data_IF_797190564434
#
_entry.id   IF_797190564434
#
_cell.length_a   1.000
_cell.length_b   1.000
_cell.length_c   1.000
_cell.angle_alpha   90.00
_cell.angle_beta   90.00
_cell.angle_gamma   90.00
#
_symmetry.space_group_name_H-M   'P 1'
#
loop_
_entity.id
_entity.type
_entity.pdbx_description
1 polymer ?
#
# COMPACT_ATOMS: atom_id res chain seq x y z
N UNK A 1 -20.03 0.06 2.58
CA UNK A 1 -18.70 0.02 0.92
C UNK A 1 -18.71 -1.30 0.13
N UNK A 2 -18.82 -0.85 -0.93
CA UNK A 2 -17.94 -2.25 -1.75
C UNK A 2 -17.17 -2.82 -1.34
N UNK A 3 -16.82 -4.39 -1.03
CA UNK A 3 -16.15 -5.13 -1.01
C UNK A 3 -15.65 -5.67 -2.35
N UNK A 4 -14.25 -6.09 -2.59
CA UNK A 4 -14.26 -6.07 -4.15
C UNK A 4 -12.78 -7.56 -3.40
N UNK A 5 -12.69 -8.48 -4.54
CA UNK A 5 -11.27 -9.83 -4.38
C UNK A 5 -10.46 -8.93 -4.44
N UNK A 6 -9.70 -8.44 -3.35
CA UNK A 6 -8.44 -8.27 -3.00
C UNK A 6 -7.37 -9.11 -2.98
N UNK A 7 -6.07 -8.98 -3.94
CA UNK A 7 -4.78 -9.67 -3.77
C UNK A 7 -3.90 -9.79 -2.30
N UNK A 8 -3.74 -8.94 -2.13
CA UNK A 8 -3.31 -9.17 -1.15
C UNK A 8 -1.91 -8.27 -1.03
N UNK A 9 -1.44 -8.59 -1.88
CA UNK A 9 0.55 -8.46 -2.53
C UNK A 9 0.31 -8.01 -4.05
N UNK A 10 -0.55 -7.35 -4.49
CA UNK A 10 -0.64 -6.63 -5.83
C UNK A 10 0.66 -5.56 -6.23
N UNK A 11 1.76 -6.27 -7.06
CA UNK A 11 2.55 -5.95 -7.24
C UNK A 11 3.31 -6.69 -8.96
N UNK A 12 4.57 -5.55 -9.32
CA UNK A 12 5.10 -6.38 -10.49
C UNK A 12 5.57 -7.91 -10.34
N UNK A 13 6.36 -8.37 -9.45
CA UNK A 13 6.77 -9.59 -9.49
C UNK A 13 5.07 -10.75 -9.52
N UNK A 14 3.63 -10.34 -9.17
CA UNK A 14 3.04 -11.06 -9.09
C UNK A 14 2.08 -10.35 -10.59
N UNK A 15 2.55 -9.78 -11.29
CA UNK A 15 1.94 -9.61 -12.62
C UNK A 15 2.42 -10.04 -13.51
N UNK A 16 2.12 -10.78 -14.83
CA UNK A 16 2.59 -11.15 -15.86
C UNK A 16 1.89 -10.87 -17.17
N UNK A 17 2.59 -10.56 -17.83
CA UNK A 17 2.08 -10.09 -19.35
C UNK A 17 2.13 -11.22 -20.40
N UNK A 18 1.25 -11.53 -20.75
CA UNK A 18 1.07 -12.34 -21.78
C UNK A 18 0.99 -12.03 -22.98
N UNK A 19 1.10 -12.77 -24.67
CA UNK A 19 0.72 -12.47 -25.83
C UNK A 19 -0.33 -11.10 -25.54
N UNK A 20 -0.27 -10.29 -26.77
CA UNK A 20 -1.47 -9.25 -26.96
C UNK A 20 -1.47 -8.30 -25.91
N UNK A 21 -0.65 -8.62 -25.04
CA UNK A 21 -0.85 -7.49 -23.60
C UNK A 21 -1.49 -8.17 -22.59
N UNK A 22 -2.30 -9.69 -22.90
CA UNK A 22 -2.87 -9.82 -21.99
C UNK A 22 -2.09 -9.78 -20.44
N UNK A 23 -2.82 -9.39 -19.13
CA UNK A 23 -2.32 -9.12 -18.08
C UNK A 23 -2.89 -10.50 -17.28
N UNK A 24 -2.16 -11.01 -16.56
CA UNK A 24 -2.40 -12.29 -15.45
C UNK A 24 -2.35 -11.81 -14.24
N UNK A 25 -2.98 -12.62 -13.60
CA UNK A 25 -2.09 -12.09 -11.63
C UNK A 25 -1.98 -13.01 -11.15
N UNK A 26 -0.48 -13.83 -10.73
CA UNK A 26 -0.44 -14.85 -9.51
C UNK A 26 -0.12 -14.51 -8.54
N UNK A 27 -0.29 -15.50 -7.29
CA UNK A 27 -0.08 -15.75 -5.96
C UNK A 27 -0.74 -15.03 -5.36
N UNK A 28 -1.96 -16.05 -5.70
CA UNK A 28 -3.65 -15.47 -4.46
C UNK A 28 -3.45 -16.31 -2.56
N UNK A 29 -2.07 -16.33 -2.37
CA UNK A 29 -2.32 -16.43 -0.94
C UNK A 29 -1.94 -15.50 -0.11
N UNK A 30 -1.89 -14.36 -0.26
CA UNK A 30 -2.64 -13.20 0.60
C UNK A 30 -3.98 -12.39 0.45
N UNK A 31 -4.85 -13.15 -0.38
CA UNK A 31 -6.37 -12.57 -1.03
C UNK A 31 -7.24 -12.71 0.00
N UNK A 32 -8.07 -11.76 -0.13
CA UNK A 32 -9.08 -11.73 0.75
C UNK A 32 -10.33 -11.30 -0.29
N UNK A 33 -11.40 -12.36 -0.58
CA UNK A 33 -12.37 -12.37 -0.99
C UNK A 33 -13.23 -11.47 -1.07
N UNK A 34 -13.15 -10.84 0.41
CA UNK A 34 -14.31 -9.66 0.98
C UNK A 34 -13.41 -8.28 1.51
N UNK A 35 -12.55 -8.00 0.25
CA UNK A 35 -11.44 -6.88 0.61
C UNK A 35 -11.50 -5.67 0.31
N UNK A 36 -10.74 -4.72 0.68
CA UNK A 36 -11.04 -3.59 1.02
C UNK A 36 -10.53 -2.90 -0.57
N UNK A 37 -11.70 -1.93 -0.97
CA UNK A 37 -11.06 -1.70 -2.13
C UNK A 37 -9.99 -0.45 -2.06
N UNK A 38 -9.31 -0.55 -3.25
CA UNK A 38 -8.01 0.83 -3.19
C UNK A 38 -6.38 0.09 -2.48
N UNK A 39 -6.87 -1.10 -1.98
CA UNK A 39 -5.46 -1.21 -1.45
C UNK A 39 -4.48 -1.85 -2.30
N UNK A 40 -5.02 -2.89 -3.85
CA UNK A 40 -4.14 -3.15 -4.35
C UNK A 40 -3.54 -2.22 -5.23
N UNK A 41 -4.39 -1.19 -5.57
CA UNK A 41 -4.48 0.12 -6.63
C UNK A 41 -3.00 1.25 -5.73
N UNK A 42 -3.26 1.14 -4.28
CA UNK A 42 -2.53 1.59 -3.70
C UNK A 42 -0.64 1.73 -3.30
N UNK A 43 -0.99 0.17 -3.42
CA UNK A 43 0.05 -1.17 -2.83
C UNK A 43 1.01 -1.03 -4.21
N UNK A 44 -0.20 -0.96 -5.46
CA UNK A 44 1.02 -1.32 -7.04
C UNK A 44 1.27 -0.09 -7.38
N UNK A 45 0.79 1.66 -7.33
CA UNK A 45 1.05 2.62 -7.64
C UNK A 45 2.28 3.18 -6.99
N UNK A 46 2.69 2.63 -4.95
CA UNK A 46 3.64 2.46 -4.37
C UNK A 46 4.64 2.10 -4.58
N UNK A 47 4.49 0.47 -5.01
CA UNK A 47 5.58 -0.62 -6.25
C UNK A 47 6.20 0.26 -6.83
N UNK A 48 5.43 0.84 -7.76
CA UNK A 48 5.89 1.69 -9.14
C UNK A 48 6.55 3.27 -8.81
N UNK A 49 6.43 3.66 -7.57
CA UNK A 49 7.02 5.13 -7.40
C UNK A 49 8.34 4.48 -6.87
N UNK A 50 8.62 3.51 -6.29
CA UNK A 50 10.13 3.04 -5.65
C UNK A 50 10.58 2.47 -7.07
N UNK A 51 10.40 2.02 -7.99
CA UNK A 51 10.81 1.49 -8.73
C UNK A 51 11.51 2.46 -9.90
N UNK A 52 10.26 3.61 -10.10
CA UNK A 52 10.75 5.07 -11.06
C UNK A 52 11.78 5.94 -10.43
N UNK A 53 12.19 6.07 -9.30
CA UNK A 53 12.55 6.73 -8.14
C UNK A 53 14.16 5.60 -8.25
N UNK A 54 14.14 4.58 -8.54
CA UNK A 54 15.25 3.53 -8.50
C UNK A 54 15.33 3.89 -6.97
N UNK A 55 14.92 4.09 -5.34
CA UNK A 55 14.76 3.99 -4.49
C UNK A 55 15.31 2.76 -3.85
N UNK A 56 16.45 3.23 -2.93
CA UNK A 56 17.62 2.39 -1.94
C UNK A 56 17.49 2.56 -0.56
N UNK A 57 16.67 3.45 -0.18
CA UNK A 57 16.91 4.25 1.04
C UNK A 57 15.49 4.37 1.92
N UNK A 58 15.34 4.75 2.97
CA UNK A 58 13.97 4.90 3.90
C UNK A 58 13.86 6.21 3.05
N UNK A 59 14.68 7.09 3.15
CA UNK A 59 14.91 8.59 2.60
C UNK A 59 14.05 8.66 1.18
N UNK A 60 14.46 7.65 0.57
CA UNK A 60 14.20 7.65 -1.21
C UNK A 60 12.89 7.03 -1.44
N UNK A 61 12.35 6.41 -0.34
CA UNK A 61 11.38 5.53 -0.56
C UNK A 61 10.08 6.25 -0.16
N UNK A 62 10.59 7.05 1.08
CA UNK A 62 9.21 8.19 1.29
C UNK A 62 9.40 9.63 0.69
N UNK A 63 10.68 9.93 -0.03
CA UNK A 63 10.32 10.88 -1.09
C UNK A 63 9.40 10.25 -2.58
N UNK A 64 9.82 9.30 -2.73
CA UNK A 64 8.88 8.65 -3.79
C UNK A 64 7.90 8.53 -3.56
N UNK A 65 7.58 8.04 -2.42
CA UNK A 65 5.81 7.97 -2.13
C UNK A 65 5.33 9.04 -1.77
N UNK A 66 5.74 10.18 -1.32
CA UNK A 66 5.25 11.22 -1.19
C UNK A 66 5.01 12.15 -2.91
N UNK A 67 5.96 12.25 -3.48
CA UNK A 67 5.79 12.50 -5.50
C UNK A 67 4.68 12.26 -5.99
N UNK A 68 4.34 10.44 -5.45
CA UNK A 68 3.39 9.52 -5.93
C UNK A 68 2.13 10.18 -5.34
N UNK A 69 1.59 10.33 -3.86
CA UNK A 69 0.52 10.42 -3.24
C UNK A 69 0.32 11.90 -2.89
N UNK A 70 1.44 12.86 -2.45
CA UNK A 70 0.51 13.74 -1.51
C UNK A 70 1.18 15.15 -2.08
N UNK A 71 0.36 15.99 -2.07
CA UNK A 71 0.28 17.37 -2.76
C UNK A 71 -0.23 17.28 -4.50
N UNK A 72 -0.55 18.37 -5.10
CA UNK A 72 -1.19 19.15 -6.08
C UNK A 72 -0.83 18.79 -7.20
N UNK A 73 0.50 18.15 -7.13
CA UNK A 73 1.65 17.43 -8.38
C UNK A 73 1.20 16.09 -8.40
N UNK A 74 0.61 15.21 -7.32
CA UNK A 74 0.91 13.64 -7.05
C UNK A 74 0.60 12.88 -8.01
N UNK A 75 1.04 12.24 -9.30
CA UNK A 75 1.36 11.58 -10.19
C UNK A 75 -0.16 10.25 -9.84
N UNK A 76 0.46 10.15 -8.94
CA UNK A 76 -0.60 8.42 -8.52
C UNK A 76 -2.19 8.67 -8.89
N UNK A 77 -2.80 10.41 -8.31
CA UNK A 77 -4.17 10.95 -8.49
C UNK A 77 -4.44 10.13 -9.28
N UNK A 78 -4.57 10.85 -10.72
CA UNK A 78 -5.59 10.38 -12.00
C UNK A 78 -5.59 8.69 -11.66
N UNK A 79 -4.66 7.30 -11.78
CA UNK A 79 -5.10 6.09 -11.78
C UNK A 79 -6.05 5.95 -10.68
N UNK A 80 -5.84 6.58 -9.24
CA UNK A 80 -6.85 6.06 -8.26
C UNK A 80 -8.04 6.52 -8.47
N UNK A 81 -8.10 7.93 -9.18
CA UNK A 81 -9.62 8.33 -9.75
C UNK A 81 -10.62 7.47 -10.51
N UNK A 82 -9.37 6.97 -11.41
CA UNK A 82 -9.94 6.35 -12.56
C UNK A 82 -10.88 4.69 -11.97
N UNK A 83 -9.68 4.03 -10.96
CA UNK A 83 -9.70 2.92 -10.27
C UNK A 83 -11.34 3.10 -9.40
N UNK A 84 -11.56 4.57 -8.43
CA UNK A 84 -12.23 4.91 -8.01
C UNK A 84 -13.74 4.67 -8.68
N UNK A 85 -13.93 5.90 -10.29
CA UNK A 85 -14.47 5.45 -10.91
C UNK A 85 -15.44 4.01 -11.23
N UNK A 86 -14.11 3.46 -11.67
CA UNK A 86 -14.33 1.99 -12.51
C UNK A 86 -14.88 0.94 -11.17
N UNK A 87 -14.79 0.89 -10.13
CA UNK A 87 -15.47 0.23 -9.03
C UNK A 87 -16.72 0.89 -8.09
N UNK A 88 -16.90 1.44 -9.07
CA UNK A 88 -18.30 2.89 -8.27
C UNK A 88 -18.08 3.33 -6.87
N UNK A 89 -17.00 3.74 -6.05
CA UNK A 89 -16.52 4.15 -4.99
C UNK A 89 -16.52 5.31 -4.65
N UNK A 90 -17.48 5.90 -3.83
CA UNK A 90 -17.46 7.18 -3.27
C UNK A 90 -15.99 7.88 -3.05
N UNK A 91 -15.49 9.32 -3.82
CA UNK A 91 -13.94 9.29 -3.86
C UNK A 91 -13.63 10.06 -1.97
N UNK A 92 -14.55 10.57 -1.66
CA UNK A 92 -14.53 10.75 0.04
C UNK A 92 -14.34 9.55 0.96
N UNK A 93 -13.58 8.65 0.26
CA UNK A 93 -13.54 7.20 1.20
C UNK A 93 -12.28 6.51 0.96
N UNK A 94 -11.79 7.85 -0.22
CA UNK A 94 -10.44 7.11 -1.13
C UNK A 94 -8.97 7.42 0.25
N UNK A 95 -9.83 8.66 1.04
CA UNK A 95 -8.42 9.29 2.20
C UNK A 95 -8.53 8.00 3.27
N UNK A 96 -9.73 7.79 3.98
CA UNK A 96 -9.29 6.57 4.97
C UNK A 96 -9.43 5.05 4.13
N UNK A 97 -9.69 4.69 3.27
CA UNK A 97 -8.99 3.43 2.66
C UNK A 97 -7.52 3.73 2.69
N UNK A 98 -6.62 4.68 1.89
CA UNK A 98 -5.47 4.72 2.50
C UNK A 98 -4.64 4.81 3.54
N UNK A 99 -5.69 5.14 4.87
CA UNK A 99 -4.88 5.00 5.75
C UNK A 99 -5.30 3.60 6.30
N UNK A 100 -6.28 3.20 5.87
CA UNK A 100 -5.96 1.50 6.12
C UNK A 100 -5.50 0.91 5.77
N UNK A 101 -5.43 0.76 4.48
CA UNK A 101 -4.00 -0.19 3.50
C UNK A 101 -3.31 0.07 4.07
N UNK A 102 -2.70 1.33 4.60
CA UNK A 102 -0.74 1.17 5.07
C UNK A 102 -0.84 0.40 6.38
N UNK A 103 -1.93 1.09 7.28
CA UNK A 103 -2.58 0.28 8.51
C UNK A 103 -2.37 -1.01 8.62
N UNK A 104 -3.54 -1.55 8.27
CA UNK A 104 -3.11 -2.97 7.66
C UNK A 104 -2.12 -3.64 7.43
N UNK A 105 -1.22 -3.37 6.36
CA UNK A 105 -0.04 -3.55 6.07
C UNK A 105 1.00 -3.75 7.13
N UNK A 106 1.07 -2.99 8.15
CA UNK A 106 2.06 -2.48 9.31
C UNK A 106 1.36 -3.25 10.24
N UNK A 107 -0.04 -3.86 10.34
CA UNK A 107 -0.26 -4.80 11.83
C UNK A 107 -0.20 -5.85 11.24
N UNK A 108 -0.09 -6.53 10.08
CA UNK A 108 0.19 -7.68 8.98
C UNK A 108 1.49 -8.01 9.17
N UNK A 109 2.35 -6.53 9.45
CA UNK A 109 4.22 -7.27 9.73
C UNK A 109 4.47 -7.33 11.23
N UNK A 110 3.40 -7.11 12.06
CA UNK A 110 3.81 -7.64 13.40
C UNK A 110 3.15 -8.65 13.34
N UNK A 111 2.41 -9.52 13.18
CA UNK A 111 1.48 -10.17 13.02
C UNK A 111 2.74 -11.66 12.81
N UNK A 112 3.06 -11.12 11.29
CA UNK A 112 4.12 -12.26 10.88
C UNK A 112 5.37 -12.31 11.58
N UNK A 113 5.34 -10.95 12.53
CA UNK A 113 6.85 -11.01 12.94
C UNK A 113 6.88 -11.90 14.19
N UNK A 114 5.61 -12.13 14.61
CA UNK A 114 5.08 -12.86 15.99
C UNK A 114 5.10 -14.31 15.99
N UNK A 115 4.00 -14.79 14.98
CA UNK A 115 4.54 -16.14 13.95
C UNK A 115 5.65 -16.94 13.79
N UNK A 116 6.47 -16.13 13.13
CA UNK A 116 7.99 -16.14 12.65
C UNK A 116 9.04 -16.47 13.87
N UNK A 117 8.32 -15.66 14.94
CA UNK A 117 9.67 -16.20 16.01
C UNK A 117 8.83 -17.34 17.43
N UNK A 118 8.45 -18.50 17.42
CA UNK A 118 7.76 -18.73 17.81
C UNK A 118 8.26 -19.22 19.28
N UNK A 119 8.44 -18.12 20.12
CA UNK A 119 9.13 -18.64 21.58
C UNK A 119 9.05 -17.36 22.18
N UNK A 120 8.84 -17.88 23.65
CA UNK A 120 8.76 -16.88 25.30
C UNK A 120 9.87 -15.67 24.71
N UNK A 121 10.32 -15.06 23.88
CA UNK A 121 11.38 -13.78 24.61
C UNK A 121 10.66 -12.84 24.42
N UNK A 122 11.03 -12.10 25.17
CA UNK A 122 10.83 -10.86 25.38
C UNK A 122 10.87 -9.88 24.03
N UNK A 123 9.61 -9.71 23.45
CA UNK A 123 10.25 -9.07 22.01
C UNK A 123 9.97 -7.47 21.82
N UNK A 124 8.86 -7.01 22.66
CA UNK A 124 8.25 -6.12 22.53
C UNK A 124 8.86 -5.07 22.17
N UNK A 125 10.40 -4.61 22.84
CA UNK A 125 10.96 -3.82 22.60
C UNK A 125 11.77 -3.91 21.10
N UNK A 126 12.17 -5.32 20.53
CA UNK A 126 12.83 -5.21 19.56
C UNK A 126 12.19 -4.91 18.39
N UNK A 127 10.76 -6.21 18.35
CA UNK A 127 9.78 -5.62 17.53
C UNK A 127 9.18 -4.09 17.40
N UNK A 128 9.70 -3.39 18.07
CA UNK A 128 8.85 -1.63 18.24
C UNK A 128 10.40 -1.34 17.37
N UNK A 129 11.39 -1.59 17.36
CA UNK A 129 12.54 -1.12 17.36
C UNK A 129 12.97 -1.39 16.00
N UNK A 130 12.70 -2.64 15.20
CA UNK A 130 12.51 -3.18 14.08
C UNK A 130 10.90 -2.35 13.32
N UNK A 131 10.33 -2.69 13.79
CA UNK A 131 9.02 -1.60 13.36
C UNK A 131 8.99 -0.61 12.75
N UNK A 132 10.21 0.13 13.97
CA UNK A 132 10.17 1.99 13.82
C UNK A 132 11.02 2.18 11.98
N UNK A 133 11.87 1.56 12.24
CA UNK A 133 13.09 0.88 11.07
C UNK A 133 12.59 0.67 9.88
N UNK A 134 10.97 0.29 9.57
CA UNK A 134 10.45 -0.99 8.54
C UNK A 134 9.81 0.50 7.97
N UNK A 135 10.36 0.41 6.29
CA UNK A 135 9.77 1.79 5.18
C UNK A 135 8.34 1.59 5.25
N UNK A 136 7.46 0.59 6.06
CA UNK A 136 6.00 0.80 6.15
C UNK A 136 5.59 1.15 6.64
N UNK A 137 6.30 0.99 7.65
CA UNK A 137 5.83 1.55 9.21
C UNK A 137 5.99 3.59 8.76
N UNK A 138 6.88 3.82 8.12
CA UNK A 138 7.25 5.39 7.78
C UNK A 138 6.13 6.36 6.93
N UNK A 139 6.00 4.81 6.12
CA UNK A 139 4.86 5.44 5.18
C UNK A 139 3.65 5.12 5.33
N UNK A 140 3.33 4.86 6.72
CA UNK A 140 2.34 4.84 7.38
C UNK A 140 1.88 6.02 7.95
N UNK A 141 3.07 6.09 8.80
CA UNK A 141 3.49 7.52 9.64
C UNK A 141 2.97 8.39 9.28
N UNK A 142 4.00 8.53 8.12
CA UNK A 142 3.70 9.85 7.41
C UNK A 142 2.33 10.46 6.89
N UNK A 143 1.75 8.91 6.13
CA UNK A 143 0.37 9.29 5.90
C UNK A 143 -0.74 9.73 7.76
N UNK A 144 -0.65 9.48 8.33
CA UNK A 144 -1.06 9.99 9.34
C UNK A 144 -1.10 11.68 9.48
N UNK A 145 0.40 11.73 9.60
CA UNK A 145 1.31 12.94 9.89
C UNK A 145 0.27 14.12 8.61
N UNK A 146 0.39 13.29 7.50
CA UNK A 146 0.01 14.35 6.44
C UNK A 146 -1.65 14.37 5.75
N UNK A 147 -2.25 13.75 6.68
CA UNK A 147 -3.53 13.83 5.80
C UNK A 147 -3.82 14.60 4.92
N UNK A 148 -3.89 15.60 5.32
CA UNK A 148 -4.48 17.03 4.47
C UNK A 148 -4.12 16.90 3.14
N UNK A 149 -2.37 16.52 2.50
CA UNK A 149 -1.89 16.27 1.49
C UNK A 149 -2.34 15.48 0.86
N UNK A 150 -3.41 14.33 0.86
CA UNK A 150 -3.93 13.79 0.50
C UNK A 150 -5.25 14.02 -0.34
N UNK A 151 -4.97 14.65 -1.41
CA UNK A 151 -6.17 15.24 -1.73
C UNK A 151 -6.49 14.27 -3.43
N UNK A 152 -7.38 13.47 -3.18
CA UNK A 152 -8.19 12.17 -3.89
C UNK A 152 -9.30 12.96 -4.60
N UNK A 153 -10.05 13.92 -3.84
CA UNK A 153 -10.97 14.24 -4.02
C UNK A 153 -11.36 15.56 -5.15
N UNK A 154 -11.13 15.44 -6.57
CA UNK A 154 -11.41 15.97 -7.45
C UNK A 154 -12.92 16.96 -7.10
#
# INVERSE_FOLDING_TARGET
FPLVFEHGDFSSPNILLGPERAVGVVDWELAEAAGLPGSDIFFFLNFAAFSRSRARSNDQYLAAFREAFFGSSAWARPYVQDYCRGVGLEPRLLRPLFLLCWGRYVANLVVRLQNSLNSNVNLAAESITWLRENRYYLLWKHSLEHISGLDFES
#
